data_IF_723494019997
#
_entry.id   IF_723494019997
#
_cell.length_a   1.000
_cell.length_b   1.000
_cell.length_c   1.000
_cell.angle_alpha   90.00
_cell.angle_beta   90.00
_cell.angle_gamma   90.00
#
_symmetry.space_group_name_H-M   'P 1'
#
loop_
_entity.id
_entity.type
_entity.pdbx_description
1 polymer ?
#
# COMPACT_ATOMS: atom_id res chain seq x y z
N UNK A 1 -9.71 0.89 -7.05
CA UNK A 1 -10.12 1.31 -5.56
C UNK A 1 -8.42 1.98 -4.66
N UNK A 2 -8.81 2.01 -3.71
CA UNK A 2 -7.65 2.39 -2.84
C UNK A 2 -7.26 1.19 -2.15
N UNK A 3 -5.38 1.45 -1.93
CA UNK A 3 -5.19 0.10 -0.92
C UNK A 3 -5.72 0.58 0.60
N UNK A 4 -6.43 1.33 0.92
CA UNK A 4 -7.26 1.27 2.21
C UNK A 4 -8.45 0.60 2.60
N UNK A 5 -8.79 0.55 1.14
CA UNK A 5 -10.40 -0.60 1.02
C UNK A 5 -9.59 -2.03 0.77
N UNK A 6 -8.65 -2.75 0.88
CA UNK A 6 -7.83 -3.70 0.45
C UNK A 6 -8.21 -4.20 1.75
N UNK A 7 -8.74 -5.77 1.37
CA UNK A 7 -9.17 -6.65 2.34
C UNK A 7 -7.81 -7.81 2.93
N UNK A 8 -8.00 -7.89 4.26
CA UNK A 8 -7.16 -8.90 4.92
C UNK A 8 -6.86 -9.78 4.01
N UNK A 9 -5.93 -10.78 3.82
CA UNK A 9 -5.57 -12.03 3.22
C UNK A 9 -5.19 -11.59 1.43
N UNK A 10 -5.74 -10.58 1.26
CA UNK A 10 -5.98 -10.82 -0.27
C UNK A 10 -4.85 -9.82 -1.42
N UNK A 11 -4.39 -10.06 -2.06
CA UNK A 11 -3.35 -9.60 -3.16
C UNK A 11 -3.75 -8.66 -4.24
N UNK A 12 -2.91 -7.32 -4.04
CA UNK A 12 -3.29 -6.51 -4.87
C UNK A 12 -2.18 -5.80 -5.86
N UNK A 13 -2.30 -4.79 -7.00
CA UNK A 13 -1.28 -4.64 -8.06
C UNK A 13 -1.57 -2.60 -7.39
N UNK A 14 -0.25 -2.16 -7.66
CA UNK A 14 -0.33 -0.61 -7.11
C UNK A 14 -0.45 -0.22 -8.98
N UNK A 15 -1.09 0.60 -8.89
CA UNK A 15 -1.82 1.23 -10.10
C UNK A 15 -0.99 2.94 -10.22
N UNK A 16 -0.95 3.60 -9.02
CA UNK A 16 -0.40 5.06 -9.01
C UNK A 16 -0.48 5.10 -7.43
N UNK A 17 0.43 6.20 -7.26
CA UNK A 17 0.77 6.93 -6.06
C UNK A 17 0.53 7.85 -6.11
N UNK A 18 -0.81 8.75 -5.43
CA UNK A 18 -0.84 10.01 -5.59
C UNK A 18 -0.52 10.45 -4.11
N UNK A 19 0.72 10.47 -3.96
CA UNK A 19 1.34 11.15 -2.59
C UNK A 19 2.21 11.82 -2.94
N UNK A 20 2.69 13.32 -1.62
CA UNK A 20 3.67 13.87 -2.04
C UNK A 20 4.93 13.23 -2.27
N UNK A 21 6.01 14.13 -2.97
CA UNK A 21 7.16 13.46 -4.26
C UNK A 21 7.87 12.94 -2.80
N UNK A 22 8.01 13.35 -1.67
CA UNK A 22 9.22 13.07 -0.62
C UNK A 22 8.79 11.82 -0.25
N UNK A 23 7.35 11.54 -0.13
CA UNK A 23 6.78 10.33 0.06
C UNK A 23 6.54 9.13 -0.64
N UNK A 24 6.31 9.51 -1.96
CA UNK A 24 6.57 8.83 -3.24
C UNK A 24 7.92 8.18 -2.96
N UNK A 25 8.73 9.34 -3.19
CA UNK A 25 10.45 8.56 -3.43
C UNK A 25 10.78 7.10 -2.51
N UNK A 26 10.27 7.59 -0.96
CA UNK A 26 10.66 6.46 0.08
C UNK A 26 9.98 5.44 -0.08
N UNK A 27 8.73 5.49 -0.37
CA UNK A 27 8.06 4.23 -0.82
C UNK A 27 8.40 3.32 -2.21
N UNK A 28 9.06 4.19 -2.95
CA UNK A 28 9.53 3.30 -4.18
C UNK A 28 11.29 2.84 -4.06
N UNK A 29 11.56 3.81 -3.12
CA UNK A 29 12.83 3.19 -2.57
C UNK A 29 12.92 1.76 -1.38
N UNK A 30 11.71 1.39 -0.83
CA UNK A 30 11.31 -0.05 -0.56
C UNK A 30 10.64 -0.47 -0.94
N UNK A 31 10.62 -0.21 -2.72
CA UNK A 31 10.16 -1.61 -4.04
C UNK A 31 8.61 -1.53 -4.31
N UNK A 32 7.91 0.14 -3.73
CA UNK A 32 6.72 0.20 -4.23
C UNK A 32 6.37 1.14 -5.45
N UNK A 33 6.35 0.10 -6.27
CA UNK A 33 6.45 0.92 -7.48
C UNK A 33 4.83 0.50 -8.15
N UNK A 34 4.48 1.08 -9.42
CA UNK A 34 3.29 0.48 -10.38
C UNK A 34 3.96 -0.82 -10.51
N UNK A 35 2.91 -1.56 -10.66
CA UNK A 35 2.90 -3.14 -10.89
C UNK A 35 3.32 -3.77 -9.69
N UNK A 36 3.53 -3.27 -8.58
CA UNK A 36 3.59 -4.12 -7.25
C UNK A 36 2.97 -4.84 -6.96
N UNK A 37 3.28 -6.52 -6.46
CA UNK A 37 2.25 -6.89 -5.83
C UNK A 37 2.08 -6.61 -4.36
N UNK A 38 0.93 -6.37 -4.09
CA UNK A 38 1.21 -6.01 -2.12
C UNK A 38 -0.03 -6.90 -1.74
N UNK A 39 0.23 -8.06 -0.52
CA UNK A 39 -0.54 -8.15 -0.08
C UNK A 39 -1.37 -7.83 1.33
N UNK A 40 -2.36 -7.39 1.43
CA UNK A 40 -2.63 -7.12 2.83
C UNK A 40 -2.65 -8.02 4.00
N UNK A 41 -1.83 -7.48 5.01
CA UNK A 41 -1.54 -8.70 5.96
C UNK A 41 -2.54 -8.49 7.25
N UNK A 42 -3.01 -7.27 7.38
CA UNK A 42 -3.77 -6.69 8.24
C UNK A 42 -4.63 -5.19 7.73
N UNK A 43 -5.89 -4.85 8.29
CA UNK A 43 -6.11 -3.77 8.29
C UNK A 43 -7.56 -3.40 9.08
N UNK A 44 -6.69 -2.82 10.22
CA UNK A 44 -7.51 -2.38 11.09
C UNK A 44 -8.30 -0.93 10.79
N UNK A 45 -9.83 -0.98 10.44
CA UNK A 45 -10.58 0.46 10.37
C UNK A 45 -10.33 1.31 10.88
N UNK A 46 -10.00 2.66 10.14
CA UNK A 46 -9.78 3.89 10.74
C UNK A 46 -8.07 3.82 11.24
N UNK A 47 -7.02 2.91 10.58
CA UNK A 47 -6.16 2.73 11.79
C UNK A 47 -4.99 2.26 10.66
N UNK A 48 -3.94 2.13 11.03
CA UNK A 48 -2.70 1.60 10.50
C UNK A 48 -3.08 0.23 9.86
N UNK A 49 -2.53 0.18 8.43
CA UNK A 49 -2.33 -1.21 8.22
C UNK A 49 -1.56 -2.14 8.17
N UNK A 50 -1.37 -3.78 7.80
CA UNK A 50 0.42 -4.29 7.45
C UNK A 50 0.19 -4.73 6.29
N UNK A 51 1.18 -4.58 5.55
CA UNK A 51 1.30 -4.83 4.05
C UNK A 51 2.19 -5.27 4.00
N UNK A 52 2.58 -6.37 2.75
CA UNK A 52 3.59 -7.29 2.72
C UNK A 52 4.44 -7.21 0.90
N UNK A 53 5.26 -7.01 0.79
CA UNK A 53 5.89 -6.77 -0.95
C UNK A 53 7.46 -7.33 -0.86
N UNK A 54 7.13 -8.32 -1.58
CA UNK A 54 8.39 -8.95 -2.06
C UNK A 54 8.78 -9.70 -0.39
N UNK A 55 10.10 -8.95 0.12
CA UNK A 55 10.41 -9.20 0.82
C UNK A 55 10.11 -8.77 2.52
N UNK A 56 9.36 -7.60 2.13
CA UNK A 56 9.39 -6.42 3.06
C UNK A 56 7.86 -6.24 3.55
N UNK A 57 7.98 -6.13 4.92
CA UNK A 57 6.60 -6.04 5.83
C UNK A 57 6.53 -4.58 6.16
N UNK A 58 5.61 -3.60 5.89
CA UNK A 58 5.23 -2.62 5.95
C UNK A 58 4.09 -2.15 6.63
N UNK A 59 4.12 -1.19 7.64
CA UNK A 59 3.07 -0.80 8.32
C UNK A 59 2.76 1.04 7.85
N UNK A 60 1.52 1.22 7.32
CA UNK A 60 1.12 2.56 6.69
C UNK A 60 -0.11 3.11 7.32
N UNK A 61 0.09 4.54 7.50
CA UNK A 61 -1.15 4.65 8.08
C UNK A 61 -2.43 5.22 6.97
N UNK A 62 -3.04 5.80 7.26
CA UNK A 62 -4.36 5.86 6.38
C UNK A 62 -4.82 6.91 5.31
N UNK A 63 -3.57 7.80 5.83
CA UNK A 63 -3.12 9.53 5.28
C UNK A 63 -2.46 8.85 4.18
N UNK A 64 -2.06 7.49 3.93
CA UNK A 64 -1.29 7.02 2.69
C UNK A 64 -1.54 6.10 2.04
N UNK A 65 -2.20 5.19 3.00
CA UNK A 65 -3.14 4.09 2.18
C UNK A 65 -4.65 4.33 1.33
N UNK A 66 -4.79 5.87 1.52
CA UNK A 66 -5.83 6.14 1.13
C UNK A 66 -5.49 6.97 -0.03
N UNK A 67 -4.55 6.99 -0.61
CA UNK A 67 -3.62 7.72 -1.84
C UNK A 67 -2.81 6.40 -2.40
N UNK A 68 -2.88 5.71 -1.83
CA UNK A 68 -2.51 4.48 -3.20
C UNK A 68 -3.79 3.46 -3.55
N UNK A 69 -3.38 3.89 -5.26
CA UNK A 69 -4.61 3.14 -6.15
C UNK A 69 -4.05 1.76 -5.97
N UNK A 70 -5.07 0.83 -6.12
CA UNK A 70 -4.39 -0.83 -6.55
C UNK A 70 -5.44 -1.25 -7.48
N UNK A 71 -5.78 -2.24 -7.78
CA UNK A 71 -6.37 -3.00 -8.20
C UNK A 71 -5.95 -4.67 -8.01
N UNK A 72 -6.96 -5.36 -7.76
CA UNK A 72 -6.91 -7.02 -7.88
C UNK A 72 -6.39 -7.82 -8.92
#
# INVERSE_FOLDING_TARGET
MTLAQGEEGKTYLVEKLSLAQKTEKRLQALGMTCGTKIEVMKNKNGGTMIIKMRNTRLAIGRDISTHIEVRS
#
